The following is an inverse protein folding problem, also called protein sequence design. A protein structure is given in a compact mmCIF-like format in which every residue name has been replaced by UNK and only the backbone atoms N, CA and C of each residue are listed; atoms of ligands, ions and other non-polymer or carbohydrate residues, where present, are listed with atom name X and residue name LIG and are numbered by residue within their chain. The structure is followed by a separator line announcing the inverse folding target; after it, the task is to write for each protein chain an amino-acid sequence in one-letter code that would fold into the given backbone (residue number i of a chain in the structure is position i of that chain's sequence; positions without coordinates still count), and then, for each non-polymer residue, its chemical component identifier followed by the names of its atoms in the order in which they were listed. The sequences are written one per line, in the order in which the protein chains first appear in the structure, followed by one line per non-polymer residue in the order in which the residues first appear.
data_IF_308017574757
#
_entry.id   IF_308017574757
#
_cell.length_a   1.000
_cell.length_b   1.000
_cell.length_c   1.000
_cell.angle_alpha   90.00
_cell.angle_beta   90.00
_cell.angle_gamma   90.00
#
_symmetry.space_group_name_H-M   'P 1'
#
loop_
_entity.id
_entity.type
_entity.pdbx_description
1 polymer ?
#
# COMPACT_ATOMS: atom_id res chain seq x y z
N UNK A 1 2.99 -6.26 -1.62
CA UNK A 1 4.56 -5.62 -1.72
C UNK A 1 4.09 -5.26 -3.34
N UNK A 2 4.65 -3.57 -3.23
CA UNK A 2 4.78 -3.04 -4.64
C UNK A 2 5.88 -3.78 -4.97
N UNK A 3 5.87 -3.69 -6.59
CA UNK A 3 6.24 -4.12 -7.71
C UNK A 3 7.59 -3.74 -7.88
N UNK A 4 8.16 -2.66 -7.07
CA UNK A 4 9.68 -1.69 -6.93
C UNK A 4 9.36 -1.15 -5.71
N UNK A 5 9.90 -1.66 -4.48
CA UNK A 5 9.86 -1.12 -3.46
C UNK A 5 10.72 0.20 -3.18
N UNK A 6 10.79 1.13 -4.35
CA UNK A 6 11.35 2.71 -3.88
C UNK A 6 10.64 3.17 -5.19
N UNK A 7 9.67 3.52 -5.58
CA UNK A 7 8.90 4.09 -6.74
C UNK A 7 9.60 5.23 -7.27
N UNK A 8 10.12 5.98 -6.29
CA UNK A 8 11.25 7.24 -6.59
C UNK A 8 12.19 7.31 -7.63
N UNK A 9 12.84 6.18 -6.82
CA UNK A 9 14.06 5.23 -8.03
C UNK A 9 13.84 5.01 -8.78
N UNK A 10 12.40 4.38 -9.29
CA UNK A 10 12.38 4.23 -10.35
C UNK A 10 11.83 4.81 -12.01
N UNK A 11 11.41 6.28 -10.82
CA UNK A 11 10.90 7.60 -11.85
C UNK A 11 12.28 8.21 -12.16
N UNK A 12 13.29 8.60 -11.43
CA UNK A 12 14.41 8.70 -11.99
C UNK A 12 15.18 8.31 -12.90
N UNK A 13 15.58 7.13 -12.81
CA UNK A 13 16.18 5.94 -13.76
C UNK A 13 15.43 5.94 -15.33
N UNK A 14 13.39 6.16 -15.32
CA UNK A 14 13.05 6.13 -15.95
C UNK A 14 12.93 7.23 -17.11
N UNK A 15 13.00 8.83 -16.29
CA UNK A 15 13.34 10.01 -16.60
C UNK A 15 14.07 10.78 -17.22
N UNK A 16 15.73 9.74 -17.52
CA UNK A 16 16.69 10.35 -18.06
C UNK A 16 17.27 11.04 -17.34
N UNK A 17 16.96 11.39 -15.85
CA UNK A 17 17.50 12.11 -14.58
C UNK A 17 18.86 11.14 -14.44
N UNK A 18 20.03 12.48 -13.94
CA UNK A 18 21.25 11.56 -13.71
C UNK A 18 20.72 10.45 -12.70
N UNK A 19 21.72 9.11 -12.80
CA UNK A 19 22.06 7.94 -11.61
C UNK A 19 22.37 8.71 -10.61
N UNK A 20 23.26 9.96 -10.14
CA UNK A 20 23.24 10.02 -8.89
C UNK A 20 22.20 10.92 -8.40
N UNK A 21 21.36 11.29 -8.88
CA UNK A 21 20.36 12.24 -8.21
C UNK A 21 19.42 11.27 -6.69
N UNK A 22 19.45 11.54 -6.23
CA UNK A 22 18.95 11.07 -4.69
C UNK A 22 16.98 10.81 -4.75
N UNK A 23 16.91 9.73 -4.54
CA UNK A 23 15.35 9.44 -4.46
C UNK A 23 14.91 8.13 -3.79
N UNK A 24 13.77 8.92 -2.96
CA UNK A 24 13.21 8.03 -2.31
C UNK A 24 11.80 7.67 -1.97
N UNK A 25 11.20 6.61 -1.37
CA UNK A 25 9.68 7.00 -1.56
C UNK A 25 9.35 6.84 0.08
N UNK A 26 8.26 7.83 0.24
CA UNK A 26 7.73 7.75 1.77
C UNK A 26 6.47 7.13 1.74
N UNK A 27 6.16 6.63 2.49
CA UNK A 27 4.30 6.17 3.10
C UNK A 27 3.95 6.57 4.04
N UNK A 28 2.91 7.74 4.49
CA UNK A 28 1.74 7.84 4.92
C UNK A 28 0.74 8.23 5.29
N UNK A 29 -0.02 7.04 4.80
CA UNK A 29 -1.87 6.71 4.03
C UNK A 29 -1.82 8.10 3.31
N UNK A 30 -2.75 8.71 4.10
CA UNK A 30 -3.91 10.10 2.66
C UNK A 30 -2.65 10.71 2.80
N UNK A 31 -2.18 11.20 3.59
CA UNK A 31 -1.10 11.98 3.84
C UNK A 31 0.10 11.83 3.47
N UNK A 32 0.37 11.32 2.44
CA UNK A 32 2.01 10.53 1.63
C UNK A 32 2.38 11.92 0.89
N UNK A 33 1.64 12.34 0.26
CA UNK A 33 2.12 13.79 -0.72
C UNK A 33 2.79 15.01 0.26
N UNK A 34 1.52 14.98 1.07
CA UNK A 34 2.00 15.76 1.97
C UNK A 34 3.94 15.77 2.57
N UNK A 35 3.52 14.52 3.42
CA UNK A 35 5.20 13.74 4.10
C UNK A 35 5.89 14.26 2.58
N UNK A 36 6.25 14.03 1.65
CA UNK A 36 6.91 14.15 0.64
C UNK A 36 7.17 15.67 0.29
N UNK A 37 5.83 16.58 0.36
CA UNK A 37 6.45 17.89 0.21
C UNK A 37 7.34 18.73 1.58
N UNK A 38 7.09 17.91 2.85
CA UNK A 38 7.63 18.48 3.86
C UNK A 38 8.81 17.87 3.68
N UNK A 39 9.13 16.93 3.36
CA UNK A 39 10.66 16.32 3.52
C UNK A 39 11.56 16.81 2.65
N UNK A 40 11.38 17.69 0.83
CA UNK A 40 11.80 18.08 0.04
C UNK A 40 12.18 19.87 0.81
N UNK A 41 10.88 20.21 1.43
CA UNK A 41 11.03 21.48 1.74
C UNK A 41 12.35 21.18 2.95
N UNK A 42 12.27 20.59 3.92
CA UNK A 42 13.55 20.44 5.10
C UNK A 42 14.78 20.31 4.23
N UNK A 43 14.95 19.55 3.46
CA UNK A 43 15.80 19.38 2.65
C UNK A 43 16.77 20.45 2.36
N UNK A 44 15.73 21.13 1.35
CA UNK A 44 16.23 22.61 1.29
C UNK A 44 16.88 23.45 2.60
N UNK A 45 15.72 23.53 3.29
CA UNK A 45 16.51 24.64 4.34
C UNK A 45 17.73 23.99 5.24
N UNK A 46 17.61 22.62 5.42
CA UNK A 46 19.24 22.04 5.63
C UNK A 46 20.16 22.70 4.73
N UNK A 47 19.99 22.83 3.72
CA UNK A 47 21.40 22.97 2.85
C UNK A 47 21.54 22.15 1.93
N UNK A 48 21.05 20.83 2.52
CA UNK A 48 21.65 19.59 2.03
C UNK A 48 21.43 19.52 0.62
N UNK A 49 20.17 19.98 -0.37
CA UNK A 49 19.82 19.92 -1.57
C UNK A 49 19.49 21.43 -1.67
N UNK A 50 19.64 22.45 -3.29
CA UNK A 50 19.44 23.49 -3.59
C UNK A 50 17.64 23.13 -4.41
N UNK A 51 17.19 22.09 -4.94
CA UNK A 51 16.25 21.70 -5.85
C UNK A 51 16.08 20.61 -5.38
N UNK A 52 14.63 20.19 -5.23
CA UNK A 52 13.72 18.84 -5.25
C UNK A 52 12.48 18.63 -5.92
N UNK A 53 12.31 17.49 -6.43
CA UNK A 53 10.96 17.32 -6.53
C UNK A 53 10.10 16.18 -5.32
N UNK A 54 8.60 17.06 -5.49
CA UNK A 54 7.59 15.93 -4.48
C UNK A 54 6.64 15.76 -5.04
N UNK A 55 6.36 14.27 -5.05
CA UNK A 55 5.26 13.44 -5.31
C UNK A 55 4.77 12.22 -4.69
N UNK A 56 3.47 12.24 -4.76
CA UNK A 56 2.76 10.20 -4.53
C UNK A 56 2.04 10.06 -5.50
N UNK A 57 2.25 8.66 -5.56
CA UNK A 57 1.12 7.77 -6.34
C UNK A 57 0.50 6.99 -5.86
N UNK A 58 -0.68 6.14 -5.85
CA UNK A 58 -1.77 5.61 -5.41
C UNK A 58 -1.96 4.46 -6.39
N UNK A 59 -1.52 3.55 -6.61
CA UNK A 59 -2.37 2.59 -7.22
C UNK A 59 -3.45 2.13 -7.22
N UNK A 60 -4.34 2.00 -8.08
CA UNK A 60 -5.71 2.32 -7.73
C UNK A 60 -6.28 0.35 -7.98
N UNK A 61 -5.97 0.07 -9.40
CA UNK A 61 -5.96 -1.25 -9.73
C UNK A 61 -5.04 -2.30 -9.93
N UNK A 62 -4.04 -2.34 -9.22
CA UNK A 62 -2.91 -3.55 -8.85
C UNK A 62 -2.88 -3.91 -7.53
N UNK A 63 -4.19 -4.76 -7.25
CA UNK A 63 -4.01 -5.21 -6.11
C UNK A 63 -3.46 -6.50 -5.80
N UNK A 64 -2.61 -6.99 -5.44
CA UNK A 64 -2.32 -8.64 -5.43
C UNK A 64 -3.57 -9.29 -4.39
N UNK A 65 -3.60 -10.03 -5.47
CA UNK A 65 -4.51 -10.95 -4.23
C UNK A 65 -3.46 -12.23 -3.84
N UNK A 66 -4.00 -12.02 -2.52
CA UNK A 66 -2.81 -12.89 -1.70
C UNK A 66 -3.33 -14.28 -1.46
N UNK A 67 -2.04 -15.38 -1.60
CA UNK A 67 -2.44 -16.51 -0.94
C UNK A 67 -2.12 -16.41 0.02
N UNK A 68 -2.87 -17.76 1.06
CA UNK A 68 -3.17 -17.75 2.18
C UNK A 68 -1.48 -18.01 2.37
N UNK A 69 -1.10 -17.35 3.89
CA UNK A 69 0.10 -17.36 4.60
C UNK A 69 0.52 -19.06 4.42
N UNK A 70 -0.48 -20.44 4.98
CA UNK A 70 0.21 -21.67 4.75
C UNK A 70 0.61 -21.65 3.40
N UNK A 71 -0.33 -21.49 2.26
CA UNK A 71 0.09 -22.30 0.87
C UNK A 71 1.59 -21.28 0.75
N UNK A 72 1.16 -19.71 0.98
CA UNK A 72 2.94 -19.30 1.16
C UNK A 72 4.21 -19.89 1.51
N UNK A 73 3.90 -20.12 2.74
CA UNK A 73 5.05 -21.15 3.42
C UNK A 73 5.34 -21.65 2.66
N UNK A 74 4.50 -23.36 2.21
CA UNK A 74 4.03 -24.32 1.91
C UNK A 74 5.47 -24.44 0.44
N UNK A 75 5.17 -23.10 -0.28
CA UNK A 75 5.47 -23.37 -1.53
C UNK A 75 6.87 -22.90 -1.86
N UNK A 76 7.20 -22.37 -0.59
CA UNK A 76 8.62 -21.62 -0.26
C UNK A 76 9.25 -23.01 0.29
N UNK A 77 8.72 -23.45 1.10
CA UNK A 77 9.42 -25.04 1.51
C UNK A 77 9.54 -26.10 0.42
N UNK A 78 8.72 -26.48 -0.30
CA UNK A 78 8.71 -27.34 -1.31
C UNK A 78 9.49 -26.79 -2.50
N UNK A 79 10.05 -25.65 -2.56
CA UNK A 79 11.25 -24.65 -2.96
C UNK A 79 12.63 -25.23 -2.88
N UNK A 80 12.26 -25.31 -1.54
CA UNK A 80 13.70 -25.85 -0.35
C UNK A 80 13.96 -26.90 -0.56
N UNK A 81 12.78 -28.08 -1.00
CA UNK A 81 12.91 -29.68 -0.75
C UNK A 81 14.11 -30.14 -1.73
N UNK A 82 14.84 -30.97 -1.75
CA UNK A 82 15.35 -31.87 -2.86
C UNK A 82 14.79 -32.80 -3.34
N UNK A 83 14.23 -33.63 -2.45
CA UNK A 83 13.88 -35.41 -2.46
C UNK A 83 11.99 -34.75 -2.82
N UNK A 84 11.26 -35.70 -3.87
CA UNK A 84 10.32 -35.51 -4.33
C UNK A 84 9.02 -36.20 -3.22
N UNK A 85 9.62 -37.14 -2.79
CA UNK A 85 9.31 -37.41 -1.35
C UNK A 85 8.89 -36.50 0.05
N UNK A 86 9.93 -35.52 0.07
CA UNK A 86 9.78 -34.44 0.95
C UNK A 86 8.63 -33.40 0.33
N UNK A 87 8.52 -33.18 -0.85
CA UNK A 87 7.66 -32.37 -1.08
C UNK A 87 6.21 -33.17 -1.30
N UNK A 88 5.88 -34.01 -1.55
CA UNK A 88 4.60 -34.61 -1.55
C UNK A 88 4.40 -34.81 -0.02
N UNK A 89 4.95 -35.00 0.84
CA UNK A 89 4.89 -34.31 2.94
C UNK A 89 4.68 -33.19 2.79
N UNK A 90 4.94 -32.36 2.01
CA UNK A 90 4.54 -30.93 2.24
C UNK A 90 2.90 -30.45 1.65
N UNK A 91 3.00 -30.99 0.21
CA UNK A 91 2.02 -30.74 -0.01
C UNK A 91 0.25 -31.41 0.31
N UNK A 92 1.07 -33.02 1.36
CA UNK A 92 -0.45 -33.34 2.16
C UNK A 92 -0.70 -32.64 2.86
N UNK A 93 -0.13 -31.70 3.42
CA UNK A 93 -0.10 -30.68 5.25
C UNK A 93 -1.17 -29.42 4.37
N UNK A 94 -1.14 -29.18 3.59
CA UNK A 94 -2.45 -28.17 2.81
C UNK A 94 -3.53 -28.86 2.83
N UNK A 95 -5.03 -27.73 3.07
CA UNK A 95 -6.06 -27.87 2.87
C UNK A 95 -6.78 -27.40 2.02
N UNK A 96 -8.15 -28.25 1.51
CA UNK A 96 -8.80 -27.02 0.55
C UNK A 96 -8.76 -25.58 0.78
N UNK A 97 -9.01 -25.56 1.59
CA UNK A 97 -8.89 -24.23 2.30
C UNK A 97 -8.13 -23.25 2.09
N UNK A 98 -6.64 -23.59 2.48
CA UNK A 98 -5.57 -23.14 2.15
C UNK A 98 -5.47 -22.54 0.38
N UNK A 99 -6.19 -23.28 -0.36
CA UNK A 99 -6.02 -22.77 -2.09
C UNK A 99 -6.83 -21.89 -2.02
N UNK A 100 -7.81 -21.45 -1.52
CA UNK A 100 -8.52 -20.39 -1.80
C UNK A 100 -7.75 -18.66 -1.92
N UNK A 101 -7.97 -18.05 -2.50
CA UNK A 101 -7.42 -16.64 -2.76
C UNK A 101 -7.91 -15.58 -1.56
N UNK A 102 -6.96 -15.14 -0.80
CA UNK A 102 -7.57 -14.33 0.22
C UNK A 102 -7.61 -12.79 -0.30
N UNK A 103 -8.97 -12.37 0.28
CA UNK A 103 -8.87 -11.30 -0.54
C UNK A 103 -8.40 -9.99 0.10
N UNK A 104 -7.87 -9.16 -0.53
CA UNK A 104 -7.21 -7.53 -0.05
C UNK A 104 -7.69 -7.27 1.09
N UNK A 105 -6.90 -7.14 1.92
CA UNK A 105 -7.62 -6.55 3.41
C UNK A 105 -7.76 -4.81 3.43
N UNK A 106 -8.55 -4.92 3.25
CA UNK A 106 -9.42 -2.77 3.25
C UNK A 106 -9.33 -2.61 4.13
N UNK A 107 -9.54 -3.51 5.27
CA UNK A 107 -9.69 -3.12 6.28
C UNK A 107 -8.19 -2.86 7.60
N UNK A 108 -8.36 -1.76 8.22
CA UNK A 108 -7.03 -1.26 9.09
C UNK A 108 -6.42 -2.39 10.24
N UNK A 109 -5.37 -2.52 9.52
CA UNK A 109 -5.00 -3.75 10.61
C UNK A 109 -5.08 -3.92 12.42
N UNK A 110 -5.26 -2.58 12.72
CA UNK A 110 -5.20 -2.62 14.35
C UNK A 110 -6.78 -2.71 14.60
N UNK A 111 -7.80 -2.23 14.00
CA UNK A 111 -9.02 -1.88 14.29
C UNK A 111 -10.13 -3.20 13.64
N UNK A 112 -9.63 -3.42 12.32
CA UNK A 112 -10.54 -4.46 11.71
C UNK A 112 -11.47 -3.26 10.95
N UNK A 113 -11.75 -2.22 11.20
CA UNK A 113 -12.50 -1.74 10.90
C UNK A 113 -12.25 -1.04 9.15
N UNK A 114 -12.80 -0.78 8.35
CA UNK A 114 -12.69 -0.14 7.09
C UNK A 114 -12.78 1.01 7.28
N UNK A 115 -11.97 2.29 5.89
CA UNK A 115 -12.50 3.78 6.41
C UNK A 115 -13.71 4.25 6.25
N UNK A 116 -14.81 3.74 5.49
CA UNK A 116 -16.57 3.99 5.53
C UNK A 116 -16.77 3.66 7.09
N UNK A 117 -16.24 2.37 7.77
CA UNK A 117 -16.97 2.41 8.83
C UNK A 117 -16.59 3.38 9.44
N UNK A 118 -15.04 3.97 9.92
CA UNK A 118 -14.80 5.47 10.70
C UNK A 118 -15.34 6.37 10.41
N UNK A 119 -15.73 6.55 8.98
CA UNK A 119 -16.07 7.62 8.51
C UNK A 119 -17.86 7.98 9.27
N UNK A 120 -18.19 6.04 9.19
CA UNK A 120 -20.29 6.40 9.51
C UNK A 120 -20.14 6.97 11.07
N UNK A 121 -19.00 6.37 11.63
CA UNK A 121 -18.43 6.24 12.95
C UNK A 121 -18.52 7.94 13.46
N UNK A 122 -17.96 8.52 12.84
CA UNK A 122 -17.28 10.12 13.20
C UNK A 122 -18.70 10.66 13.11
N UNK A 123 -19.78 10.39 11.62
CA UNK A 123 -20.85 11.30 11.40
C UNK A 123 -21.67 11.62 12.62
N UNK A 124 -21.88 10.06 12.98
CA UNK A 124 -22.97 9.69 14.13
C UNK A 124 -22.84 10.03 15.64
N UNK A 125 -21.29 10.34 15.72
CA UNK A 125 -20.98 11.16 17.30
C UNK A 125 -20.37 12.62 17.06
N UNK A 126 -20.57 13.34 15.88
CA UNK A 126 -20.74 14.34 15.42
C UNK A 126 -22.65 15.07 15.14
N UNK A 127 -23.06 14.01 15.28
CA UNK A 127 -24.69 13.99 14.47
C UNK A 127 -24.63 14.97 13.34
N UNK A 128 -23.60 14.20 12.37
CA UNK A 128 -23.84 14.77 10.87
C UNK A 128 -25.11 13.61 10.17
N UNK A 129 -26.17 14.48 10.06
CA UNK A 129 -27.39 13.83 9.15
C UNK A 129 -27.09 13.55 8.06
N UNK A 130 -27.83 12.35 7.37
CA UNK A 130 -27.67 11.81 5.86
C UNK A 130 -27.44 12.90 4.96
N UNK A 131 -28.84 13.89 5.21
CA UNK A 131 -28.95 15.03 4.02
C UNK A 131 -28.39 15.41 4.03
N UNK A 132 -26.83 16.27 4.83
CA UNK A 132 -25.84 17.22 5.14
C UNK A 132 -25.37 16.40 4.24
N UNK A 133 -24.66 15.16 4.56
CA UNK A 133 -23.64 14.43 3.61
C UNK A 133 -23.72 14.29 2.26
N UNK A 134 -25.15 14.07 1.92
CA UNK A 134 -25.60 14.18 0.62
C UNK A 134 -25.64 15.47 -0.19
N UNK A 135 -26.13 16.59 0.31
CA UNK A 135 -25.66 18.03 0.31
C UNK A 135 -24.37 18.22 -0.34
N UNK A 136 -23.62 17.89 0.39
CA UNK A 136 -21.94 18.13 0.74
C UNK A 136 -21.59 17.54 -1.02
N UNK A 137 -21.94 15.89 -1.13
CA UNK A 137 -21.62 15.45 -2.14
C UNK A 137 -22.03 16.00 -3.56
N UNK A 138 -23.36 16.80 -3.66
CA UNK A 138 -23.68 17.45 -4.85
C UNK A 138 -23.43 19.06 -4.72
N UNK A 139 -22.28 19.40 -3.88
CA UNK A 139 -21.62 20.79 -4.07
C UNK A 139 -21.10 20.83 -5.74
N UNK A 140 -21.05 21.94 -6.62
CA UNK A 140 -20.66 21.79 -7.88
C UNK A 140 -19.22 21.90 -7.28
N UNK A 141 -17.82 21.38 -7.43
CA UNK A 141 -16.44 21.31 -7.45
C UNK A 141 -16.36 22.57 -8.31
N UNK A 142 -15.97 23.50 -8.28
CA UNK A 142 -15.67 24.97 -9.08
C UNK A 142 -14.22 24.78 -9.43
#
# INVERSE_FOLDING_TARGET
MPEAPNIAREIVLGTGMSVSTDAYSVSRACATSFQAVANVAESIISGSVSIGIAGARIPLRSWPIGVSKRLARTLVDVNKARTLSQRLALFSKLKFRDLLPVPPAVAEYSTGLRMGDTAEQMAKTHGISASSRTNWRTVPTR
#
